data_IF_961383077056
#
_entry.id   IF_961383077056
#
_cell.length_a   1.000
_cell.length_b   1.000
_cell.length_c   1.000
_cell.angle_alpha   90.00
_cell.angle_beta   90.00
_cell.angle_gamma   90.00
#
_symmetry.space_group_name_H-M   'P 1'
#
loop_
_entity.id
_entity.type
_entity.pdbx_description
1 polymer ?
#
# COMPACT_ATOMS: atom_id res chain seq x y z
N UNK A 1 -7.06 -4.77 8.45
CA UNK A 1 -8.31 -5.07 9.17
C UNK A 1 -9.80 -4.41 8.72
N UNK A 2 -9.69 -3.66 8.42
CA UNK A 2 -11.56 -3.27 8.10
C UNK A 2 -11.92 -3.85 6.65
N UNK A 3 -10.58 -3.84 5.80
CA UNK A 3 -10.76 -4.07 5.08
C UNK A 3 -11.19 -6.11 4.46
N UNK A 4 -10.31 -6.34 5.75
CA UNK A 4 -10.29 -8.17 5.68
C UNK A 4 -9.08 -8.51 4.78
N UNK A 5 -8.07 -7.53 4.45
CA UNK A 5 -7.02 -7.84 3.74
C UNK A 5 -5.96 -8.38 4.24
N UNK A 6 -5.72 -8.64 5.57
CA UNK A 6 -4.52 -9.21 6.23
C UNK A 6 -5.22 -10.65 6.75
N UNK A 7 -4.43 -12.01 6.98
CA UNK A 7 -4.37 -12.66 7.38
C UNK A 7 -3.96 -13.19 8.74
N UNK A 8 -3.27 -11.98 9.19
CA UNK A 8 -3.18 -11.91 10.87
C UNK A 8 -3.43 -10.72 10.86
N UNK A 9 -4.04 -10.68 12.41
CA UNK A 9 -4.87 -9.39 13.42
C UNK A 9 -3.53 -8.68 13.29
N UNK A 10 -3.25 -7.02 13.54
CA UNK A 10 -2.42 -6.16 13.61
C UNK A 10 -2.62 -6.02 14.77
N UNK A 11 -1.41 -6.01 15.53
CA UNK A 11 -1.18 -5.65 17.14
C UNK A 11 -1.35 -4.56 17.46
N UNK A 12 -2.02 -3.54 16.08
CA UNK A 12 -1.59 -2.26 16.64
C UNK A 12 -2.49 -1.23 16.11
N UNK A 13 -3.29 -0.43 16.40
CA UNK A 13 -4.18 0.59 15.50
C UNK A 13 -3.55 1.46 14.94
N UNK A 14 -3.36 1.98 13.59
CA UNK A 14 -2.81 2.75 12.92
C UNK A 14 -3.47 3.40 11.86
N UNK A 15 -3.31 4.92 13.20
CA UNK A 15 -3.90 6.29 12.64
C UNK A 15 -3.19 7.37 11.66
N UNK A 16 -3.82 7.89 10.50
CA UNK A 16 -2.66 8.54 9.52
C UNK A 16 -3.40 9.74 10.47
N UNK A 17 -2.27 10.68 10.06
CA UNK A 17 -2.38 12.09 10.69
C UNK A 17 -1.80 13.03 10.20
N UNK A 18 -2.06 14.67 9.30
CA UNK A 18 -1.75 14.96 9.08
C UNK A 18 -0.60 15.91 9.88
N UNK A 19 -0.32 16.19 11.09
CA UNK A 19 0.72 16.35 12.12
C UNK A 19 1.78 15.47 12.31
N UNK A 20 2.49 15.69 12.32
CA UNK A 20 4.43 14.70 13.24
C UNK A 20 3.43 14.69 14.50
N UNK A 21 3.21 14.01 15.44
CA UNK A 21 3.10 13.56 16.60
C UNK A 21 4.20 13.27 17.36
N UNK A 22 4.38 13.62 18.44
CA UNK A 22 5.36 12.92 19.46
C UNK A 22 5.25 12.69 20.89
N UNK A 23 4.57 11.46 21.11
CA UNK A 23 5.31 10.27 20.78
C UNK A 23 4.29 9.83 19.36
N UNK A 24 5.03 8.86 18.52
CA UNK A 24 4.80 8.56 17.34
C UNK A 24 3.78 7.35 17.91
N UNK A 25 3.49 6.85 19.25
CA UNK A 25 3.09 5.54 19.48
C UNK A 25 2.03 5.97 20.68
N UNK A 26 1.16 5.33 21.54
CA UNK A 26 0.44 5.58 22.36
C UNK A 26 -0.35 4.13 22.76
N UNK A 27 -0.23 4.17 24.03
CA UNK A 27 -1.03 2.73 24.47
C UNK A 27 -2.24 3.42 25.24
N UNK A 28 -4.16 2.80 24.79
CA UNK A 28 -5.23 3.18 25.11
C UNK A 28 -5.60 1.61 25.15
N UNK A 29 -6.27 1.58 26.71
CA UNK A 29 -6.66 0.49 27.58
C UNK A 29 -6.24 -0.96 26.72
N UNK A 30 -4.48 -0.81 26.88
CA UNK A 30 -3.94 -2.37 26.70
C UNK A 30 -3.73 -1.86 24.76
N UNK A 31 -4.21 -1.46 24.29
CA UNK A 31 -4.72 -0.84 22.71
C UNK A 31 -3.72 -0.12 22.40
N UNK A 32 -2.09 -0.73 21.49
CA UNK A 32 -1.63 0.45 20.97
C UNK A 32 -1.72 0.87 19.77
N UNK A 33 -1.57 2.44 20.02
CA UNK A 33 -2.19 2.95 18.86
C UNK A 33 -0.80 3.92 17.99
N UNK A 34 -0.68 3.33 16.79
CA UNK A 34 0.43 3.99 16.09
C UNK A 34 0.24 5.72 15.21
N UNK A 35 0.53 6.37 15.74
CA UNK A 35 0.34 7.53 14.22
C UNK A 35 1.28 7.89 13.33
N UNK A 36 0.83 7.74 11.59
CA UNK A 36 1.61 7.95 10.89
C UNK A 36 1.33 8.74 10.09
N UNK A 37 2.44 9.99 10.13
CA UNK A 37 2.05 11.00 9.72
C UNK A 37 2.29 10.91 7.87
N UNK A 38 1.04 12.14 7.47
CA UNK A 38 1.28 12.07 6.19
C UNK A 38 0.97 13.71 5.62
N UNK A 39 1.14 13.78 4.62
CA UNK A 39 1.16 15.06 3.87
C UNK A 39 -0.36 15.38 3.46
N UNK A 40 -0.99 16.91 4.11
CA UNK A 40 -2.31 17.11 3.97
C UNK A 40 -2.94 16.99 2.06
N UNK A 41 -2.13 17.02 1.18
CA UNK A 41 -2.33 16.58 0.15
C UNK A 41 -2.77 15.22 -0.33
N UNK A 42 -2.51 14.20 0.99
CA UNK A 42 -2.46 12.82 1.07
C UNK A 42 -3.91 12.56 1.62
N UNK A 43 -4.51 13.22 2.06
CA UNK A 43 -5.99 13.42 3.19
C UNK A 43 -7.08 13.18 1.77
N UNK A 44 -7.24 11.89 1.33
CA UNK A 44 -8.54 11.77 0.29
C UNK A 44 -9.05 10.32 -0.05
N UNK A 45 -10.03 9.90 -0.52
CA UNK A 45 -10.12 8.94 -0.55
C UNK A 45 -10.87 8.05 0.90
N UNK A 46 -12.03 8.88 1.72
CA UNK A 46 -11.69 8.05 3.07
C UNK A 46 -13.53 7.77 3.09
N UNK A 47 -13.94 7.37 3.65
CA UNK A 47 -15.51 7.31 4.21
C UNK A 47 -15.57 6.72 5.55
N UNK A 48 -16.99 6.79 5.86
CA UNK A 48 -17.48 6.22 7.08
C UNK A 48 -17.87 5.07 6.99
N UNK A 49 -16.85 3.98 8.09
CA UNK A 49 -17.19 2.89 7.86
C UNK A 49 -17.68 2.19 9.58
N UNK A 50 -18.43 1.52 9.43
CA UNK A 50 -19.25 1.00 10.50
C UNK A 50 -17.83 -0.25 11.70
N UNK A 51 -17.09 0.22 12.64
CA UNK A 51 -16.11 -0.81 13.19
C UNK A 51 -17.50 -1.90 13.86
N UNK A 52 -18.50 -1.32 14.75
CA UNK A 52 -19.44 -2.30 15.22
C UNK A 52 -20.57 -1.74 15.20
N UNK A 53 -21.65 -2.24 15.95
CA UNK A 53 -23.60 -1.52 15.44
C UNK A 53 -24.11 -0.33 15.97
N UNK A 54 -23.03 0.34 16.41
CA UNK A 54 -23.27 1.69 16.78
C UNK A 54 -21.79 3.16 16.83
N UNK A 55 -20.60 2.29 16.25
CA UNK A 55 -19.58 3.32 16.07
C UNK A 55 -19.57 3.20 14.93
N UNK A 56 -18.69 4.30 14.09
CA UNK A 56 -18.24 4.58 12.73
C UNK A 56 -17.20 5.75 12.81
N UNK A 57 -15.92 5.42 12.12
CA UNK A 57 -15.17 5.86 11.78
C UNK A 57 -14.46 6.08 10.50
N UNK A 58 -13.83 7.11 10.18
CA UNK A 58 -13.53 7.46 8.77
C UNK A 58 -11.94 6.57 8.64
N UNK A 59 -12.15 5.93 7.46
CA UNK A 59 -11.05 4.97 6.92
C UNK A 59 -10.71 5.02 5.54
N UNK A 60 -10.17 4.76 5.36
CA UNK A 60 -9.73 4.90 3.71
C UNK A 60 -10.41 4.13 2.94
N UNK A 61 -10.80 3.98 1.47
CA UNK A 61 -11.48 3.06 0.78
C UNK A 61 -10.46 1.90 0.55
N UNK A 62 -10.98 0.80 -0.37
CA UNK A 62 -9.95 0.11 -0.46
C UNK A 62 -8.55 0.63 -1.58
N UNK A 63 -8.94 1.49 -2.29
CA UNK A 63 -8.33 1.66 -3.76
C UNK A 63 -7.02 2.55 -2.58
N UNK A 64 -7.81 3.61 -2.07
CA UNK A 64 -6.69 3.98 -1.47
C UNK A 64 -5.99 3.60 -0.10
N UNK A 65 -6.23 2.37 0.58
CA UNK A 65 -5.55 1.58 1.20
C UNK A 65 -4.43 1.26 0.86
N UNK A 66 -4.56 0.46 -0.58
CA UNK A 66 -3.23 -0.16 -1.77
C UNK A 66 -2.28 1.28 -1.50
N UNK A 67 -2.92 2.40 -1.76
CA UNK A 67 -2.19 3.22 -2.43
C UNK A 67 -0.75 3.72 -1.17
N UNK A 68 -1.66 3.71 0.07
CA UNK A 68 -1.04 3.94 1.30
C UNK A 68 0.02 3.14 2.31
N UNK A 69 -0.57 1.95 1.52
CA UNK A 69 0.32 0.79 1.91
C UNK A 69 1.53 0.67 0.74
N UNK A 70 1.50 0.91 -0.48
CA UNK A 70 2.53 1.49 -1.51
C UNK A 70 3.22 2.21 -1.30
N UNK A 71 2.96 3.10 -0.48
CA UNK A 71 3.57 4.56 0.13
C UNK A 71 4.65 3.89 0.78
N UNK A 72 4.05 3.31 1.93
CA UNK A 72 4.66 2.88 3.13
C UNK A 72 4.81 1.86 3.57
N UNK A 73 5.43 0.72 3.37
CA UNK A 73 4.90 -0.83 2.64
C UNK A 73 5.64 -1.54 4.14
N UNK A 74 6.24 -0.82 5.41
CA UNK A 74 6.83 -1.36 6.47
C UNK A 74 5.57 -0.87 7.84
N UNK A 75 4.52 -0.08 7.37
CA UNK A 75 3.11 -0.18 8.49
C UNK A 75 2.36 -0.97 7.90
N UNK A 76 2.50 -1.62 6.71
CA UNK A 76 1.79 -2.87 5.87
C UNK A 76 2.17 -4.37 5.85
N UNK A 77 3.02 -4.35 6.90
CA UNK A 77 3.58 -5.60 7.35
C UNK A 77 4.56 -6.57 6.17
N UNK A 78 5.24 -5.19 4.99
CA UNK A 78 6.23 -5.39 4.27
C UNK A 78 5.34 -5.55 2.63
N UNK A 79 6.17 -5.54 1.81
CA UNK A 79 5.79 -5.40 0.47
C UNK A 79 5.21 -6.81 0.26
N UNK A 80 5.49 -7.87 0.70
CA UNK A 80 4.41 -9.27 0.62
C UNK A 80 3.39 -9.41 0.90
N UNK A 81 2.36 -8.80 1.75
CA UNK A 81 1.86 -8.70 2.41
C UNK A 81 0.47 -7.87 1.54
N UNK A 82 1.29 -6.47 0.92
CA UNK A 82 0.61 -5.74 0.33
C UNK A 82 0.18 -6.41 -1.41
N UNK A 83 1.11 -7.51 -1.56
CA UNK A 83 1.11 -8.14 -2.77
C UNK A 83 0.39 -9.12 -2.75
N UNK A 84 0.01 -9.78 -1.55
CA UNK A 84 -1.03 -10.93 -1.06
C UNK A 84 -2.70 -10.13 -0.73
N UNK A 85 -2.52 -9.04 -0.19
CA UNK A 85 -3.93 -8.15 -0.27
C UNK A 85 -4.53 -8.00 -1.58
N UNK A 86 -3.53 -7.44 -2.57
CA UNK A 86 -3.77 -6.85 -3.53
C UNK A 86 -4.38 -7.81 -4.43
N UNK A 87 -3.81 -9.08 -4.75
CA UNK A 87 -3.94 -10.39 -5.22
C UNK A 87 -5.81 -10.69 -4.52
N UNK A 88 -5.77 -11.16 -3.19
CA UNK A 88 -7.11 -11.55 -3.23
C UNK A 88 -8.13 -10.38 -3.56
N UNK A 89 -7.66 -9.18 -3.32
CA UNK A 89 -8.93 -8.34 -3.52
C UNK A 89 -8.80 -7.89 -5.25
N UNK A 90 -8.17 -8.69 -6.02
CA UNK A 90 -8.07 -7.87 -7.58
C UNK A 90 -9.38 -7.70 -8.29
N UNK A 91 -10.39 -8.73 -7.72
CA UNK A 91 -11.94 -8.71 -8.56
C UNK A 91 -12.66 -7.69 -7.79
N UNK A 92 -12.59 -7.34 -6.74
CA UNK A 92 -13.13 -6.28 -5.57
C UNK A 92 -12.77 -4.82 -5.96
N UNK A 93 -11.47 -4.19 -6.43
CA UNK A 93 -11.04 -3.00 -7.12
C UNK A 93 -11.33 -2.52 -8.19
N UNK A 94 -11.92 -1.09 -8.01
CA UNK A 94 -11.95 -0.50 -9.01
C UNK A 94 -10.46 0.27 -9.81
N UNK A 95 -9.81 -0.44 -10.75
CA UNK A 95 -8.62 -0.17 -10.68
C UNK A 95 -8.55 1.53 -11.64
N UNK A 96 -9.75 2.31 -12.23
CA UNK A 96 -9.90 3.55 -12.67
C UNK A 96 -9.30 4.42 -11.71
N UNK A 97 -9.79 4.02 -10.21
CA UNK A 97 -10.10 4.84 -9.51
C UNK A 97 -8.90 4.58 -8.69
N UNK A 98 -8.20 3.47 -8.61
CA UNK A 98 -6.94 3.32 -7.95
C UNK A 98 -5.98 4.25 -8.78
N UNK A 99 -5.86 4.17 -10.04
CA UNK A 99 -4.99 4.82 -10.65
C UNK A 99 -5.28 6.70 -10.63
N UNK A 100 -6.27 7.06 -10.99
CA UNK A 100 -6.39 8.59 -10.24
C UNK A 100 -5.97 8.58 -8.92
N UNK A 101 -6.13 7.97 -8.02
CA UNK A 101 -5.69 7.79 -6.92
C UNK A 101 -4.14 8.27 -6.85
N UNK A 102 -3.62 7.17 -7.61
CA UNK A 102 -1.87 7.02 -7.53
C UNK A 102 -1.49 8.13 -7.97
N UNK A 103 -2.54 9.26 -9.11
CA UNK A 103 -1.94 9.95 -10.04
C UNK A 103 -2.02 11.07 -9.28
N UNK A 104 -3.36 11.39 -8.33
CA UNK A 104 -3.49 12.26 -7.32
C UNK A 104 -2.36 12.45 -6.18
N UNK A 105 -1.97 11.19 -5.62
CA UNK A 105 -0.90 11.02 -4.55
C UNK A 105 0.49 11.31 -4.84
N UNK A 106 0.73 11.46 -6.25
CA UNK A 106 1.95 11.88 -6.88
C UNK A 106 3.06 11.03 -6.42
N UNK A 107 3.29 10.21 -5.58
CA UNK A 107 4.06 9.10 -6.11
C UNK A 107 5.33 8.42 -6.47
N UNK A 108 6.23 8.61 -6.92
CA UNK A 108 6.71 7.87 -8.26
C UNK A 108 7.17 6.25 -7.70
N UNK A 109 7.34 6.25 -6.43
CA UNK A 109 7.33 4.74 -5.43
C UNK A 109 5.78 4.29 -5.47
N UNK A 110 4.87 5.02 -5.62
CA UNK A 110 3.68 4.48 -5.30
C UNK A 110 3.47 3.78 -6.50
N UNK A 111 3.51 4.75 -7.88
CA UNK A 111 3.76 4.59 -8.94
C UNK A 111 3.78 2.90 -9.78
N UNK A 112 5.17 3.41 -9.73
CA UNK A 112 6.05 2.28 -9.88
C UNK A 112 6.04 1.00 -9.08
N UNK A 113 5.76 0.38 -7.98
CA UNK A 113 5.39 -0.33 -7.08
C UNK A 113 4.04 -1.32 -7.17
N UNK A 114 3.07 -0.31 -7.50
CA UNK A 114 1.75 -0.68 -7.99
C UNK A 114 2.09 -1.16 -9.30
N UNK A 115 2.51 -0.99 -10.60
CA UNK A 115 2.31 -1.15 -12.08
C UNK A 115 3.53 -2.49 -11.85
N UNK A 116 4.63 -2.77 -11.17
CA UNK A 116 5.37 -3.79 -10.67
C UNK A 116 4.88 -4.82 -10.38
N UNK A 117 3.86 -4.96 -9.11
CA UNK A 117 2.95 -5.64 -8.89
C UNK A 117 2.06 -6.23 -9.84
N UNK A 118 1.35 -5.28 -10.53
CA UNK A 118 0.35 -5.66 -11.30
C UNK A 118 0.50 -6.25 -12.17
N UNK A 119 1.47 -6.62 -12.85
CA UNK A 119 2.37 -7.04 -14.36
C UNK A 119 2.88 -8.54 -12.98
N UNK A 120 3.68 -8.59 -11.84
CA UNK A 120 4.02 -9.46 -11.49
C UNK A 120 2.90 -11.01 -11.18
N UNK A 121 1.86 -10.22 -10.98
CA UNK A 121 0.52 -10.72 -10.18
C UNK A 121 -0.06 -11.00 -11.36
N UNK A 122 0.42 -10.88 -12.58
CA UNK A 122 -0.48 -11.09 -13.97
C UNK A 122 -2.02 -10.69 -13.99
N UNK A 123 -2.17 -9.62 -12.94
CA UNK A 123 -3.47 -8.97 -13.44
C UNK A 123 -3.69 -8.01 -14.12
N UNK A 124 -4.23 -8.52 -15.11
CA UNK A 124 -5.53 -7.96 -16.56
C UNK A 124 -5.99 -6.79 -16.17
N UNK A 125 -5.41 -5.30 -16.74
CA UNK A 125 -5.82 -4.00 -16.42
C UNK A 125 -5.50 -3.29 -17.15
N UNK A 126 -6.11 -2.67 -17.64
CA UNK A 126 -6.06 -1.12 -18.49
C UNK A 126 -4.75 0.02 -18.07
N UNK A 127 -4.75 -0.03 -17.13
CA UNK A 127 -3.90 1.25 -15.86
C UNK A 127 -2.46 0.53 -16.15
N UNK A 128 -2.23 -0.33 -16.57
CA UNK A 128 -0.48 -0.72 -16.45
C UNK A 128 0.64 0.17 -17.25
N UNK A 129 -0.69 0.34 -18.65
CA UNK A 129 0.37 1.51 -19.94
C UNK A 129 0.42 2.85 -19.37
N UNK A 130 -0.58 2.70 -18.94
CA UNK A 130 -1.08 4.84 -18.38
C UNK A 130 0.60 4.28 -17.24
N UNK A 131 0.69 3.63 -15.97
CA UNK A 131 1.29 3.49 -14.82
C UNK A 131 2.67 3.48 -15.50
N UNK A 132 2.85 3.11 -16.82
CA UNK A 132 3.91 2.74 -17.45
C UNK A 132 4.69 4.20 -17.82
N UNK A 133 3.49 5.50 -18.45
CA UNK A 133 4.01 6.49 -18.89
C UNK A 133 4.20 7.87 -18.06
N UNK A 134 4.20 7.56 -16.73
CA UNK A 134 3.67 8.30 -15.56
C UNK A 134 4.67 8.14 -14.89
N UNK A 135 5.75 7.09 -15.20
CA UNK A 135 7.01 6.76 -14.10
C UNK A 135 7.82 7.29 -14.69
N UNK A 136 9.17 8.10 -13.69
CA UNK A 136 10.11 8.44 -14.04
C UNK A 136 11.70 7.47 -14.12
N UNK A 137 12.45 7.91 -14.91
CA UNK A 137 13.82 7.25 -14.70
C UNK A 137 14.73 6.57 -13.86
N UNK A 138 14.16 7.21 -12.33
CA UNK A 138 15.17 7.34 -10.97
C UNK A 138 14.55 5.79 -10.71
N UNK A 139 15.49 5.47 -9.89
CA UNK A 139 15.43 4.22 -9.52
C UNK A 139 14.78 4.03 -7.83
N UNK A 140 14.08 3.13 -7.98
CA UNK A 140 13.34 3.32 -6.06
C UNK A 140 13.81 1.84 -5.84
N UNK A 141 14.04 1.47 -4.34
CA UNK A 141 13.93 0.09 -3.82
C UNK A 141 12.43 -0.59 -3.74
N UNK A 142 12.25 -1.77 -4.26
CA UNK A 142 10.60 -2.13 -4.12
C UNK A 142 10.82 -2.35 -2.59
N UNK A 143 11.34 -2.63 -1.70
CA UNK A 143 11.30 -3.19 -0.37
C UNK A 143 12.08 -1.88 0.38
N UNK A 144 11.67 -1.03 1.62
CA UNK A 144 12.51 0.19 1.84
C UNK A 144 13.27 -0.41 3.25
N UNK A 145 12.47 -2.05 3.52
CA UNK A 145 13.12 -2.31 5.21
C UNK A 145 14.49 -3.10 4.63
N UNK A 146 14.87 -3.80 3.57
CA UNK A 146 15.36 -4.91 2.78
C UNK A 146 16.39 -3.72 2.56
N UNK A 147 17.81 -4.43 2.41
CA UNK A 147 19.35 -3.82 2.11
C UNK A 147 18.99 -3.58 0.59
N UNK A 148 19.51 -2.14 0.30
CA UNK A 148 19.59 -1.72 -1.28
C UNK A 148 20.62 -2.60 -2.32
N UNK A 149 20.29 -3.80 -2.26
CA UNK A 149 21.06 -4.95 -2.84
C UNK A 149 19.85 -5.95 -3.82
N UNK A 150 20.33 -5.69 -5.06
CA UNK A 150 19.12 -7.03 -5.84
C UNK A 150 19.61 -6.48 -7.12
N UNK A 151 18.67 -7.13 -8.40
CA UNK A 151 18.55 -6.62 -9.55
C UNK A 151 17.82 -5.93 -9.93
N UNK A 152 18.09 -4.66 -10.60
CA UNK A 152 17.57 -3.79 -11.50
C UNK A 152 16.20 -3.78 -12.87
N UNK A 153 15.04 -4.14 -12.30
CA UNK A 153 13.97 -3.34 -13.69
C UNK A 153 13.78 -2.53 -14.03
N UNK A 154 14.40 -2.39 -15.35
CA UNK A 154 14.27 -1.47 -15.82
C UNK A 154 12.93 -0.98 -16.25
N UNK A 155 12.13 -1.74 -16.65
CA UNK A 155 10.91 -1.71 -16.93
C UNK A 155 9.68 -0.96 -15.82
N UNK A 156 10.19 -1.00 -14.63
CA UNK A 156 9.37 -0.21 -13.49
C UNK A 156 10.58 1.21 -13.22
N UNK A 157 11.94 0.87 -13.92
CA UNK A 157 12.61 1.85 -12.66
C UNK A 157 13.13 1.29 -11.07
N UNK A 158 12.59 -0.03 -11.08
CA UNK A 158 12.40 -0.34 -9.89
C UNK A 158 14.09 -1.52 -9.22
N UNK A 159 14.56 -1.11 -8.22
CA UNK A 159 15.36 -2.13 -7.74
C UNK A 159 15.04 -3.22 -6.95
N UNK A 160 15.24 -4.38 -7.37
CA UNK A 160 14.12 -5.26 -6.97
C UNK A 160 15.11 -6.11 -6.08
N UNK A 161 14.94 -5.89 -4.47
CA UNK A 161 15.64 -6.36 -3.33
C UNK A 161 14.84 -7.01 -2.46
N UNK A 162 13.87 -7.35 -3.02
CA UNK A 162 13.28 -8.91 -2.54
C UNK A 162 13.09 -9.78 -3.69
N UNK A 163 12.78 -10.89 -3.46
CA UNK A 163 13.08 -11.52 -4.83
C UNK A 163 11.19 -11.85 -4.77
N UNK A 164 11.07 -12.11 -6.61
CA UNK A 164 9.90 -12.53 -6.97
C UNK A 164 9.09 -13.85 -6.99
N UNK A 165 9.80 -14.61 -6.29
CA UNK A 165 9.14 -16.08 -6.33
C UNK A 165 8.93 -16.00 -4.88
N UNK A 166 9.26 -15.04 -3.99
CA UNK A 166 9.30 -14.98 -2.18
C UNK A 166 7.46 -13.87 -2.39
N UNK A 167 7.38 -13.22 -3.45
CA UNK A 167 6.02 -12.59 -3.61
C UNK A 167 5.22 -13.24 -4.36
N UNK A 168 5.06 -14.08 -4.88
CA UNK A 168 4.62 -15.77 -5.53
C UNK A 168 4.35 -16.48 -4.96
N UNK A 169 5.01 -17.17 -3.86
CA UNK A 169 4.65 -17.81 -3.60
C UNK A 169 3.95 -17.83 -2.22
N UNK A 170 3.77 -16.54 -0.98
CA UNK A 170 2.95 -16.15 -0.85
C UNK A 170 1.81 -15.88 -0.88
N UNK A 171 1.20 -15.77 -2.22
CA UNK A 171 0.24 -15.77 -2.85
C UNK A 171 -0.85 -16.84 -2.48
N UNK A 172 -0.38 -18.08 -3.08
CA UNK A 172 -1.00 -19.64 -2.87
C UNK A 172 -0.78 -19.94 -1.28
N UNK A 173 -0.38 -19.51 -0.48
CA UNK A 173 -0.50 -19.84 1.03
C UNK A 173 -1.27 -19.34 1.65
#
# INVERSE_FOLDING_TARGET
QIHNLITQPSLKEQIVVSKQLRPSEIIIKDVPFQFIYHNEKHFFGVKKMWIDSFHKVLCSDLEKTFIDCLFKPDYAGGFVEIARAIYTSKNKINYNTLLDYAKRFGSQAVLKRLGFLLELLEIQTNIIDELQKLKTASYIALDTELPKTGKYNKRWSILQNLETETIKSAIYT
#
